data_IF_608609629455
#
_entry.id   IF_608609629455
#
_cell.length_a   1.000
_cell.length_b   1.000
_cell.length_c   1.000
_cell.angle_alpha   90.00
_cell.angle_beta   90.00
_cell.angle_gamma   90.00
#
_symmetry.space_group_name_H-M   'P 1'
#
loop_
_entity.id
_entity.type
_entity.pdbx_description
1 polymer ?
#
# COMPACT_ATOMS: atom_id res chain seq x y z
N UNK A 1 -0.32 14.31 9.44
CA UNK A 1 -1.42 15.11 9.49
C UNK A 1 -2.63 14.90 8.69
N UNK A 2 -2.08 15.74 7.25
CA UNK A 2 -2.92 15.51 5.95
C UNK A 2 -2.82 14.17 4.95
N UNK A 3 -1.83 13.28 4.86
CA UNK A 3 -1.15 12.17 4.76
C UNK A 3 -2.59 11.60 5.66
N UNK A 4 -2.54 10.91 7.10
CA UNK A 4 -3.61 10.53 7.91
C UNK A 4 -5.06 10.75 7.07
N UNK A 5 -5.33 12.12 7.43
CA UNK A 5 -6.62 12.12 6.83
C UNK A 5 -6.90 11.45 5.17
N UNK A 6 -6.11 11.69 4.74
CA UNK A 6 -6.58 11.04 3.30
C UNK A 6 -6.18 9.65 3.25
N UNK A 7 -5.87 9.10 3.74
CA UNK A 7 -5.42 7.30 4.35
C UNK A 7 -6.71 7.02 5.14
N UNK A 8 -7.22 7.88 6.13
CA UNK A 8 -8.29 7.88 6.80
C UNK A 8 -10.15 7.85 6.02
N UNK A 9 -9.75 8.12 5.06
CA UNK A 9 -10.72 8.60 3.91
C UNK A 9 -11.77 9.78 4.80
N UNK A 10 -11.08 10.78 5.98
CA UNK A 10 -11.77 11.29 6.47
C UNK A 10 -11.63 12.93 5.39
N UNK A 11 -10.45 12.39 3.97
CA UNK A 11 -10.38 13.66 2.57
C UNK A 11 -10.74 12.65 2.14
N UNK A 12 -11.96 11.88 1.25
CA UNK A 12 -12.73 11.27 0.47
C UNK A 12 -11.88 11.61 -1.18
N UNK A 13 -11.38 10.48 -2.00
CA UNK A 13 -11.33 10.60 -3.24
C UNK A 13 -12.10 11.59 -3.90
N UNK A 14 -11.43 12.42 -4.47
CA UNK A 14 -12.04 13.34 -5.48
C UNK A 14 -12.17 15.07 -4.76
N UNK A 15 -11.90 14.76 -3.01
CA UNK A 15 -12.06 15.50 -2.55
C UNK A 15 -11.02 17.11 -2.97
N UNK A 16 -11.76 18.30 -2.71
CA UNK A 16 -10.59 19.65 -3.48
C UNK A 16 -9.72 19.90 -2.32
N UNK A 17 -8.55 20.11 -2.16
CA UNK A 17 -7.66 20.67 -1.43
C UNK A 17 -7.24 21.87 -2.01
N UNK A 18 -7.94 22.61 -0.68
CA UNK A 18 -7.05 24.22 -0.91
C UNK A 18 -6.62 24.84 0.39
N UNK A 19 -5.12 24.80 -0.15
CA UNK A 19 -3.99 25.11 0.28
C UNK A 19 -4.63 26.43 1.60
N UNK A 20 -5.09 27.15 1.76
CA UNK A 20 -5.73 28.24 2.10
C UNK A 20 -6.14 27.60 3.31
N UNK A 21 -7.16 27.21 3.15
CA UNK A 21 -8.00 26.48 4.00
C UNK A 21 -7.11 25.43 5.15
N UNK A 22 -6.76 24.37 4.73
CA UNK A 22 -5.44 23.30 5.35
C UNK A 22 -4.92 24.22 6.07
N UNK A 23 -3.90 24.90 5.61
CA UNK A 23 -3.18 25.94 6.28
C UNK A 23 -3.79 26.49 7.14
N UNK A 24 -5.05 27.23 7.93
CA UNK A 24 -5.65 27.48 8.72
C UNK A 24 -6.48 26.62 10.10
N UNK A 25 -6.62 25.93 9.11
CA UNK A 25 -7.31 24.15 10.44
C UNK A 25 -6.09 23.71 11.10
N UNK A 26 -4.59 23.70 10.20
CA UNK A 26 -3.49 23.03 11.10
C UNK A 26 -2.86 24.20 11.63
N UNK A 27 -2.80 25.50 11.62
CA UNK A 27 -2.48 26.26 12.29
C UNK A 27 -1.09 26.41 11.48
N UNK A 28 -0.75 26.12 10.10
CA UNK A 28 0.71 26.04 9.51
C UNK A 28 0.75 27.18 8.55
N UNK A 29 1.71 27.51 7.72
CA UNK A 29 1.82 28.17 6.86
C UNK A 29 1.73 27.79 5.31
N UNK A 30 0.94 28.66 4.12
CA UNK A 30 0.79 28.21 3.41
C UNK A 30 2.02 27.04 2.21
N UNK A 31 3.04 27.85 2.68
CA UNK A 31 4.17 27.47 2.08
C UNK A 31 4.43 25.84 2.78
N UNK A 32 4.39 25.54 4.14
CA UNK A 32 3.96 23.96 4.47
C UNK A 32 3.30 23.28 3.84
N UNK A 33 2.31 23.62 3.82
CA UNK A 33 0.85 22.87 3.19
C UNK A 33 1.72 22.73 1.88
N UNK A 34 1.87 23.71 0.97
CA UNK A 34 2.51 22.92 -0.38
C UNK A 34 3.02 22.15 -0.29
N UNK A 35 4.36 22.33 0.14
CA UNK A 35 5.69 20.98 0.71
C UNK A 35 4.93 20.17 0.62
N UNK A 36 3.87 19.55 2.03
CA UNK A 36 3.39 18.70 1.95
C UNK A 36 2.65 18.23 0.46
N UNK A 37 1.84 18.88 0.20
CA UNK A 37 1.39 18.40 -1.16
C UNK A 37 2.03 18.09 -2.32
N UNK A 38 3.03 18.43 -2.29
CA UNK A 38 4.16 17.86 -3.06
C UNK A 38 4.64 16.65 -2.99
N UNK A 39 4.93 16.36 -1.64
CA UNK A 39 5.23 15.33 -1.04
C UNK A 39 4.06 14.12 -1.21
N UNK A 40 2.83 14.07 -0.96
CA UNK A 40 1.63 13.48 -1.57
C UNK A 40 1.39 13.17 -2.81
N UNK A 41 1.65 14.09 -4.10
CA UNK A 41 1.63 14.37 -5.31
C UNK A 41 2.74 13.09 -5.49
N UNK A 42 3.58 13.56 -4.75
CA UNK A 42 4.91 12.37 -5.47
C UNK A 42 4.95 10.94 -5.20
N UNK A 43 3.92 10.92 -4.19
CA UNK A 43 3.34 9.42 -2.94
C UNK A 43 2.19 8.77 -4.44
N UNK A 44 1.99 9.71 -5.28
CA UNK A 44 0.67 9.53 -5.98
C UNK A 44 -0.57 9.45 -5.16
N UNK A 45 -1.00 10.25 -3.75
CA UNK A 45 -1.91 10.44 -3.21
C UNK A 45 -2.75 11.13 -3.41
N UNK A 46 -2.47 12.36 -4.03
CA UNK A 46 -3.32 13.86 -4.87
C UNK A 46 -2.79 14.19 -6.03
N UNK A 47 -3.78 14.89 -6.44
CA UNK A 47 -3.01 15.42 -7.76
C UNK A 47 -2.92 16.93 -8.30
N UNK A 48 -2.05 17.19 -8.58
CA UNK A 48 -2.26 19.19 -8.35
C UNK A 48 -2.32 19.58 -10.02
N UNK A 49 -3.53 20.09 -10.50
CA UNK A 49 -3.78 20.81 -11.71
C UNK A 49 -3.06 22.13 -11.61
N UNK A 50 -1.94 22.42 -12.21
CA UNK A 50 -1.29 23.97 -12.21
C UNK A 50 -2.26 24.96 -12.20
N UNK A 51 -2.44 25.79 -11.72
CA UNK A 51 -2.67 27.10 -11.39
C UNK A 51 -4.74 26.89 -11.55
N UNK A 52 -4.99 25.64 -10.95
CA UNK A 52 -6.71 25.39 -10.66
C UNK A 52 -6.41 24.92 -9.90
N UNK A 53 -6.18 23.70 -9.25
CA UNK A 53 -6.84 22.85 -8.15
C UNK A 53 -5.98 21.69 -7.55
N UNK A 54 -5.74 21.11 -6.29
CA UNK A 54 -5.68 19.61 -5.92
C UNK A 54 -6.62 19.45 -5.73
N UNK A 55 -6.69 18.00 -5.76
CA UNK A 55 -7.64 16.62 -5.16
C UNK A 55 -7.02 15.43 -4.96
N UNK A 56 -7.69 15.11 -4.05
CA UNK A 56 -7.16 13.63 -3.50
C UNK A 56 -7.63 12.42 -5.05
N UNK A 57 -6.56 11.91 -4.86
CA UNK A 57 -6.53 10.93 -6.01
C UNK A 57 -7.86 9.53 -6.14
N UNK A 58 -8.15 9.75 -6.85
CA UNK A 58 -9.32 8.34 -6.87
C UNK A 58 -8.39 7.39 -7.61
N UNK A 59 -7.87 6.15 -7.10
CA UNK A 59 -7.42 4.79 -7.31
C UNK A 59 -8.37 4.46 -8.46
N UNK A 60 -8.26 3.97 -9.65
CA UNK A 60 -9.35 3.17 -10.28
C UNK A 60 -8.75 1.53 -9.89
N UNK A 61 -9.41 0.44 -10.62
CA UNK A 61 -8.98 -0.59 -10.76
C UNK A 61 -7.84 -1.28 -11.01
N UNK A 62 -7.46 -0.38 -12.65
CA UNK A 62 -6.25 -0.64 -13.25
C UNK A 62 -5.22 -0.42 -12.32
N UNK A 63 -5.04 1.26 -11.88
CA UNK A 63 -4.61 1.86 -10.94
C UNK A 63 -3.83 0.66 -9.57
N UNK A 64 -4.83 0.30 -9.12
CA UNK A 64 -4.84 -0.69 -7.70
C UNK A 64 -3.52 -2.58 -8.40
N UNK A 65 -4.36 -3.23 -9.69
CA UNK A 65 -3.66 -3.83 -10.19
C UNK A 65 -2.12 -3.51 -10.61
N UNK A 66 -2.10 -2.30 -11.14
CA UNK A 66 -0.36 -1.32 -11.27
C UNK A 66 0.44 -1.61 -10.48
N UNK A 67 -0.27 -0.91 -9.31
CA UNK A 67 0.43 -1.08 -7.83
C UNK A 67 0.91 -2.40 -7.34
N UNK A 68 -0.29 -3.32 -7.36
CA UNK A 68 0.18 -4.98 -7.05
C UNK A 68 1.05 -5.54 -7.48
N UNK A 69 1.14 -5.19 -8.93
CA UNK A 69 1.95 -5.78 -9.66
C UNK A 69 3.66 -4.94 -9.44
N UNK A 70 3.52 -4.09 -9.72
CA UNK A 70 4.96 -3.33 -9.20
C UNK A 70 5.55 -3.87 -8.14
N UNK A 71 4.85 -3.49 -6.47
CA UNK A 71 5.45 -4.01 -5.57
C UNK A 71 5.50 -5.97 -5.39
N UNK A 72 4.86 -6.58 -6.40
CA UNK A 72 5.38 -7.78 -6.67
C UNK A 72 6.73 -8.40 -7.07
N UNK A 73 6.64 -7.49 -8.20
CA UNK A 73 8.31 -7.50 -9.04
C UNK A 73 9.24 -6.61 -8.16
N UNK A 74 8.86 -6.28 -7.11
CA UNK A 74 10.13 -5.76 -6.57
C UNK A 74 10.39 -6.52 -5.86
N UNK A 75 9.63 -7.14 -5.13
CA UNK A 75 9.73 -7.70 -3.78
C UNK A 75 10.12 -9.22 -4.26
N UNK A 76 9.84 -9.90 -5.47
CA UNK A 76 10.32 -10.98 -6.11
C UNK A 76 11.82 -10.63 -6.55
N UNK A 77 12.02 -9.66 -7.04
CA UNK A 77 13.30 -9.29 -7.72
C UNK A 77 14.48 -9.07 -6.13
N UNK A 78 14.03 -8.89 -4.52
CA UNK A 78 14.55 -8.99 -3.85
C UNK A 78 14.85 -10.12 -3.46
N UNK A 79 14.50 -11.19 -3.79
CA UNK A 79 14.85 -12.76 -3.77
C UNK A 79 15.73 -13.59 -4.08
N UNK A 80 16.66 -12.52 -5.27
CA UNK A 80 17.52 -12.89 -5.83
C UNK A 80 19.16 -12.83 -5.63
N UNK A 81 18.85 -12.29 -3.89
CA UNK A 81 20.10 -11.90 -3.12
C UNK A 81 20.28 -13.54 -2.66
N UNK A 82 20.81 -13.06 -1.10
CA UNK A 82 21.23 -14.02 -0.53
C UNK A 82 20.42 -14.95 0.37
N UNK A 83 19.33 -15.18 0.18
CA UNK A 83 18.05 -15.58 0.70
C UNK A 83 18.32 -16.73 1.39
N UNK A 84 19.48 -17.87 1.76
CA UNK A 84 20.08 -19.01 2.13
C UNK A 84 21.02 -18.61 3.49
N UNK A 85 21.65 -17.87 3.37
CA UNK A 85 22.19 -17.49 4.06
C UNK A 85 21.48 -15.99 5.32
N UNK A 86 20.55 -15.58 4.85
CA UNK A 86 19.55 -14.49 5.21
C UNK A 86 18.34 -15.26 6.19
N UNK A 87 17.85 -16.66 5.81
CA UNK A 87 16.72 -17.13 6.06
C UNK A 87 15.96 -17.04 7.58
N UNK A 88 17.41 -17.19 8.20
CA UNK A 88 16.58 -17.73 9.82
C UNK A 88 16.20 -16.05 10.49
N UNK A 89 17.26 -14.89 9.76
CA UNK A 89 17.16 -13.50 10.09
C UNK A 89 15.03 -13.13 9.62
N UNK A 90 15.43 -13.25 8.49
CA UNK A 90 14.19 -12.98 7.50
C UNK A 90 12.90 -13.72 7.88
N UNK A 91 12.86 -14.96 8.05
CA UNK A 91 12.03 -15.75 9.62
C UNK A 91 11.61 -15.41 10.72
N UNK A 92 12.59 -14.85 11.55
CA UNK A 92 12.39 -14.49 12.46
C UNK A 92 11.22 -12.76 13.01
N UNK A 93 11.88 -12.11 11.51
CA UNK A 93 11.28 -10.39 11.23
C UNK A 93 9.73 -10.93 10.66
N UNK A 94 9.62 -12.11 9.73
CA UNK A 94 8.48 -12.19 9.34
C UNK A 94 7.11 -12.41 10.63
N UNK A 95 7.83 -13.85 11.52
CA UNK A 95 6.82 -14.04 12.29
C UNK A 95 6.75 -12.90 13.31
N UNK A 96 7.23 -11.81 13.82
CA UNK A 96 7.40 -10.99 14.34
C UNK A 96 6.25 -10.02 14.03
N UNK A 97 6.24 -9.48 12.53
CA UNK A 97 5.47 -8.87 11.71
C UNK A 97 3.74 -9.27 11.99
N UNK A 98 4.44 -10.72 11.09
CA UNK A 98 2.74 -11.01 11.78
C UNK A 98 2.08 -11.84 12.81
N UNK A 99 2.78 -11.10 14.14
CA UNK A 99 2.39 -11.17 15.41
C UNK A 99 1.78 -9.97 15.79
N UNK A 100 2.49 -8.97 15.14
CA UNK A 100 1.57 -7.60 15.29
C UNK A 100 0.17 -7.43 14.64
N UNK A 101 0.72 -7.44 13.09
CA UNK A 101 -0.72 -7.41 12.65
C UNK A 101 -2.18 -8.54 13.29
N UNK A 102 -1.50 -9.83 13.94
CA UNK A 102 -2.20 -10.58 14.58
C UNK A 102 -3.07 -9.54 16.04
N UNK A 103 -2.37 -8.97 16.67
CA UNK A 103 -2.58 -8.06 17.40
C UNK A 103 -3.57 -7.06 17.78
N UNK A 104 -3.30 -6.13 15.92
CA UNK A 104 -3.86 -4.95 15.25
C UNK A 104 -5.18 -5.87 14.75
N UNK A 105 -5.38 -7.09 14.37
CA UNK A 105 -6.72 -7.67 14.05
C UNK A 105 -7.71 -7.89 14.85
N UNK A 106 -6.92 -8.34 16.29
CA UNK A 106 -7.77 -8.67 17.48
C UNK A 106 -8.59 -7.88 18.00
N UNK A 107 -7.88 -6.35 18.08
CA UNK A 107 -7.98 -5.25 18.57
C UNK A 107 -8.70 -4.30 17.96
N UNK A 108 -9.26 -4.72 16.07
CA UNK A 108 -9.96 -3.82 14.70
C UNK A 108 -9.12 -2.87 14.85
N UNK A 109 -7.65 -3.04 15.00
CA UNK A 109 -7.17 -1.56 14.88
C UNK A 109 -6.31 -1.26 13.27
N UNK A 110 -7.24 -0.35 12.56
CA UNK A 110 -6.58 -0.30 10.83
C UNK A 110 -5.31 0.10 10.91
N UNK A 111 -5.38 1.37 11.28
CA UNK A 111 -3.91 1.68 11.67
C UNK A 111 -2.71 0.97 11.70
N UNK A 112 -2.81 -0.18 12.68
CA UNK A 112 -1.94 -0.59 13.12
C UNK A 112 -1.92 -2.20 12.44
N UNK A 113 -2.87 -2.57 11.49
CA UNK A 113 -2.90 -3.69 10.59
C UNK A 113 -1.81 -2.97 9.38
N UNK A 114 -2.06 -2.09 8.83
CA UNK A 114 -1.63 -1.55 7.67
C UNK A 114 -0.04 -1.36 8.28
N UNK A 115 0.31 -0.54 9.10
CA UNK A 115 1.75 -0.32 9.34
C UNK A 115 2.18 -1.88 9.91
N UNK A 116 1.41 -2.46 10.17
CA UNK A 116 2.63 -4.07 10.47
C UNK A 116 2.45 -4.90 9.04
N UNK A 117 1.94 -4.67 8.53
CA UNK A 117 1.27 -5.51 6.96
C UNK A 117 2.80 -4.50 5.94
N UNK A 118 2.97 -3.15 6.11
CA UNK A 118 4.08 -2.69 5.28
C UNK A 118 5.44 -3.14 5.92
N UNK A 119 5.64 -3.22 7.08
CA UNK A 119 6.42 -3.96 8.32
C UNK A 119 6.90 -5.13 7.50
N UNK A 120 5.68 -6.32 7.44
CA UNK A 120 6.24 -7.29 6.97
C UNK A 120 6.66 -7.90 5.43
N UNK A 121 6.29 -6.70 4.63
CA UNK A 121 6.55 -6.36 3.29
C UNK A 121 7.76 -5.43 3.21
N UNK A 122 8.33 -5.27 4.08
CA UNK A 122 9.87 -4.43 4.07
C UNK A 122 10.77 -5.46 4.59
N UNK A 123 10.71 -6.06 5.31
CA UNK A 123 11.18 -7.36 5.96
C UNK A 123 12.02 -7.95 4.59
N UNK A 124 10.78 -8.44 3.58
CA UNK A 124 11.40 -8.72 2.31
C UNK A 124 11.93 -8.43 1.69
N UNK A 125 11.68 -7.15 1.52
CA UNK A 125 12.28 -5.83 0.23
C UNK A 125 13.94 -5.73 0.62
N UNK A 126 14.50 -5.83 2.17
CA UNK A 126 15.51 -5.80 2.89
C UNK A 126 16.39 -6.95 2.64
N UNK A 127 16.13 -8.15 2.37
CA UNK A 127 16.50 -9.33 2.04
C UNK A 127 17.39 -9.17 0.94
N UNK A 128 17.58 -8.56 -0.44
CA UNK A 128 18.53 -8.31 -1.12
C UNK A 128 20.10 -7.00 -0.84
N UNK A 129 19.78 -6.31 0.32
CA UNK A 129 20.23 -5.37 0.66
C UNK A 129 20.73 -3.89 -0.46
N UNK A 130 19.52 -3.87 -1.25
CA UNK A 130 19.69 -3.27 -2.61
C UNK A 130 19.18 -2.03 -2.16
N UNK A 131 19.70 -0.66 -1.99
CA UNK A 131 18.69 0.76 -1.83
C UNK A 131 18.27 0.95 -2.88
N UNK A 132 18.24 0.84 -3.82
CA UNK A 132 17.52 1.10 -5.04
C UNK A 132 16.52 0.50 -5.13
N UNK A 133 16.17 -0.61 -4.89
CA UNK A 133 14.87 -1.65 -4.64
C UNK A 133 14.08 -1.27 -3.71
N UNK A 134 14.27 -1.25 -2.31
CA UNK A 134 13.99 -0.40 -0.98
C UNK A 134 12.95 0.86 -1.72
N UNK A 135 14.25 1.81 -2.44
CA UNK A 135 13.67 3.15 -2.66
C UNK A 135 12.25 3.31 -3.25
N UNK A 136 12.57 2.90 -4.41
CA UNK A 136 11.37 2.21 -5.12
C UNK A 136 9.92 1.55 -4.99
N UNK A 137 10.73 0.81 -3.79
CA UNK A 137 9.04 0.48 -2.88
C UNK A 137 8.54 0.97 -2.65
N UNK A 138 9.16 1.97 -1.65
CA UNK A 138 9.20 3.18 -0.76
C UNK A 138 7.91 3.98 -1.33
N UNK A 139 8.34 4.08 -2.89
CA UNK A 139 7.30 5.05 -3.43
C UNK A 139 5.40 4.65 -3.53
N UNK A 140 6.02 3.20 -3.28
CA UNK A 140 4.24 2.93 -3.57
C UNK A 140 4.01 2.38 -1.85
N UNK A 141 4.09 3.01 -0.87
CA UNK A 141 3.62 2.39 0.15
C UNK A 141 2.25 2.88 0.67
N UNK A 142 2.28 4.76 0.27
CA UNK A 142 1.30 4.76 1.03
C UNK A 142 0.14 4.63 0.00
N UNK A 143 0.39 4.66 -1.78
CA UNK A 143 -0.60 3.80 -2.51
C UNK A 143 -1.28 2.31 -1.96
N UNK A 144 0.16 1.36 -1.24
CA UNK A 144 -0.50 0.33 -1.61
C UNK A 144 -1.31 0.07 0.59
N UNK A 145 -1.05 1.49 1.58
CA UNK A 145 -1.76 1.11 2.30
C UNK A 145 -3.10 1.79 2.35
N UNK A 146 -3.68 2.80 1.17
CA UNK A 146 -4.81 3.57 0.76
C UNK A 146 -5.78 2.08 0.13
N UNK A 147 -5.26 1.59 -0.75
CA UNK A 147 -5.77 0.52 -1.17
C UNK A 147 -6.34 -1.00 -0.52
N UNK A 148 -5.27 -0.83 0.53
CA UNK A 148 -5.52 -2.23 1.67
C UNK A 148 -6.96 -1.65 2.05
N UNK A 149 -6.68 -0.39 3.11
CA UNK A 149 -7.70 0.13 3.91
C UNK A 149 -9.08 -0.20 3.09
N UNK A 150 -9.66 1.06 1.70
CA UNK A 150 -10.64 0.61 0.79
C UNK A 150 -11.29 -0.67 0.35
N UNK A 151 -10.02 -1.60 0.06
CA UNK A 151 -10.62 -2.99 -0.06
C UNK A 151 -11.11 -3.67 1.63
N UNK A 152 -11.04 -3.36 2.82
CA UNK A 152 -11.01 -3.83 3.86
C UNK A 152 -12.15 -3.04 4.12
N UNK A 153 -12.44 -1.95 3.86
CA UNK A 153 -14.14 -1.17 4.08
C UNK A 153 -14.58 -1.79 3.09
N UNK A 154 -14.35 -1.86 1.60
CA UNK A 154 -15.95 -2.24 0.97
C UNK A 154 -16.10 -3.65 0.61
N UNK A 155 -15.47 -4.46 1.19
CA UNK A 155 -15.35 -5.89 1.43
C UNK A 155 -15.94 -6.17 3.17
N UNK A 156 -15.71 -5.54 4.02
CA UNK A 156 -16.21 -6.05 5.12
C UNK A 156 -15.47 -7.00 6.06
N UNK A 157 -14.46 -7.09 4.75
CA UNK A 157 -13.16 -8.68 5.23
C UNK A 157 -12.81 -8.55 6.98
N UNK A 158 -13.14 -9.68 7.32
CA UNK A 158 -12.24 -9.73 8.21
C UNK A 158 -10.93 -9.53 8.68
N UNK A 159 -9.98 -8.58 9.32
CA UNK A 159 -8.84 -8.13 9.56
C UNK A 159 -7.69 -9.87 9.58
N UNK A 160 -8.53 -10.90 10.27
CA UNK A 160 -7.78 -12.06 10.42
C UNK A 160 -7.70 -12.93 9.07
N UNK A 161 -8.36 -12.57 8.00
CA UNK A 161 -8.36 -12.40 6.91
C UNK A 161 -6.91 -12.25 6.16
N UNK A 162 -6.66 -11.08 6.59
CA UNK A 162 -5.42 -10.34 5.78
C UNK A 162 -4.36 -11.38 6.79
N UNK A 163 -4.22 -11.54 7.82
CA UNK A 163 -3.40 -12.34 8.29
C UNK A 163 -2.80 -14.02 7.83
N UNK A 164 -4.64 -14.28 7.95
CA UNK A 164 -4.08 -15.64 6.76
C UNK A 164 -3.04 -15.65 5.73
N UNK A 165 -3.53 -14.63 5.16
CA UNK A 165 -3.05 -14.32 3.25
C UNK A 165 -1.29 -14.26 3.70
N UNK A 166 -0.88 -13.87 4.69
CA UNK A 166 0.39 -14.02 4.86
C UNK A 166 1.23 -15.08 5.35
N UNK A 167 0.72 -15.88 5.80
CA UNK A 167 0.99 -17.40 6.42
C UNK A 167 1.48 -18.26 5.60
N UNK A 168 1.34 -18.60 3.96
CA UNK A 168 2.26 -19.00 3.15
C UNK A 168 3.54 -18.62 2.92
N UNK A 169 3.19 -17.55 2.90
CA UNK A 169 4.64 -16.60 2.55
C UNK A 169 5.69 -17.38 3.89
N UNK A 170 5.21 -17.11 5.23
CA UNK A 170 6.09 -17.25 6.11
C UNK A 170 6.74 -18.76 6.05
N UNK A 171 5.55 -19.60 6.30
CA UNK A 171 5.85 -20.85 5.69
C UNK A 171 7.18 -21.56 4.67
N UNK A 172 6.58 -20.87 3.92
CA UNK A 172 7.67 -20.99 2.60
C UNK A 172 9.01 -20.58 2.82
N UNK A 173 9.39 -19.36 3.80
CA UNK A 173 10.08 -18.87 4.19
C UNK A 173 10.67 -19.97 4.95
N UNK A 174 10.17 -20.61 5.87
CA UNK A 174 10.12 -21.38 7.49
C UNK A 174 10.85 -22.71 6.28
N UNK A 175 10.34 -23.18 5.25
CA UNK A 175 10.44 -24.33 4.70
C UNK A 175 12.10 -24.65 3.66
N UNK A 176 12.43 -23.19 3.71
CA UNK A 176 13.66 -22.46 2.60
C UNK A 176 13.16 -22.98 1.14
N UNK A 177 11.74 -22.90 0.51
CA UNK A 177 11.27 -23.07 -0.74
C UNK A 177 11.07 -21.83 -1.30
N UNK A 178 12.34 -21.49 -2.09
CA UNK A 178 12.53 -20.21 -2.67
C UNK A 178 11.11 -20.52 -3.60
N UNK A 179 10.48 -21.54 -4.55
CA UNK A 179 10.05 -21.57 -5.57
C UNK A 179 8.56 -21.32 -5.09
N UNK A 180 8.44 -22.29 -3.84
CA UNK A 180 7.11 -21.84 -2.84
C UNK A 180 6.98 -20.07 -2.75
N UNK A 181 7.78 -19.78 -2.12
CA UNK A 181 8.35 -18.64 -1.24
C UNK A 181 7.48 -17.01 -2.21
N UNK A 182 8.13 -17.58 -3.63
CA UNK A 182 7.66 -16.77 -5.03
C UNK A 182 6.18 -16.83 -5.48
N UNK A 183 5.93 -18.23 -5.11
CA UNK A 183 4.69 -18.50 -5.92
C UNK A 183 3.20 -17.73 -4.93
N UNK A 184 3.91 -18.02 -3.46
CA UNK A 184 3.23 -17.61 -2.54
C UNK A 184 3.32 -15.55 -2.71
N UNK A 185 3.75 -14.85 -2.88
CA UNK A 185 3.79 -13.58 -2.99
C UNK A 185 3.18 -13.64 -4.67
N UNK A 186 3.22 -14.08 -5.15
CA UNK A 186 2.54 -13.68 -6.75
C UNK A 186 0.45 -13.71 -6.50
N UNK A 187 0.70 -15.05 -5.53
CA UNK A 187 -0.81 -15.10 -5.54
C UNK A 187 -1.50 -14.14 -4.23
N UNK A 188 -0.27 -13.61 -3.51
CA UNK A 188 -0.67 -12.49 -2.91
C UNK A 188 -1.07 -11.02 -3.36
N UNK A 189 0.00 -10.77 -4.09
CA UNK A 189 -0.83 -9.44 -4.91
C UNK A 189 -1.21 -9.39 -6.13
N UNK A 190 -1.42 -10.94 -6.69
CA UNK A 190 -2.15 -10.73 -7.85
C UNK A 190 -3.62 -11.75 -7.81
N UNK A 191 -3.79 -12.67 -6.60
CA UNK A 191 -5.12 -13.26 -6.43
C UNK A 191 -6.15 -12.08 -5.07
N UNK A 192 -5.60 -11.42 -5.29
CA UNK A 192 -6.36 -10.43 -4.07
C UNK A 192 -7.26 -9.24 -4.36
N UNK A 193 -7.25 -8.90 -5.67
CA UNK A 193 -8.20 -8.13 -6.03
C UNK A 193 -8.91 -8.45 -7.07
N UNK A 194 -10.44 -8.50 -6.93
CA UNK A 194 -11.52 -8.89 -8.13
C UNK A 194 -10.75 -8.20 -9.20
N UNK A 195 -10.99 -8.98 -10.46
CA UNK A 195 -10.85 -8.45 -11.50
C UNK A 195 -12.12 -7.37 -11.68
N UNK A 196 -12.32 -6.64 -12.60
CA UNK A 196 -13.49 -5.66 -12.69
C UNK A 196 -14.35 -6.32 -13.41
N UNK A 197 -14.30 -7.27 -13.80
CA UNK A 197 -15.36 -7.95 -14.69
C UNK A 197 -16.90 -7.98 -13.90
N UNK A 198 -17.43 -7.27 -12.95
CA UNK A 198 -18.92 -7.28 -13.10
C UNK A 198 -19.47 -5.94 -12.99
N UNK A 199 -18.79 -4.72 -13.54
CA UNK A 199 -19.94 -3.77 -13.46
C UNK A 199 -20.50 -3.03 -14.75
N UNK A 200 -21.41 -2.96 -14.95
CA UNK A 200 -22.01 -2.57 -16.01
C UNK A 200 -21.78 -1.53 -17.06
N UNK A 201 -21.58 -1.26 -18.02
CA UNK A 201 -20.39 -0.31 -18.67
C UNK A 201 -21.33 1.18 -18.22
N UNK A 202 -20.49 1.98 -17.53
CA UNK A 202 -20.34 3.27 -17.07
C UNK A 202 -20.27 4.18 -18.40
N UNK A 203 -22.19 4.41 -18.46
CA UNK A 203 -22.19 5.45 -19.65
C UNK A 203 -21.14 6.86 -20.32
N UNK A 204 -19.70 6.68 -19.76
CA UNK A 204 -18.61 7.54 -20.37
C UNK A 204 -18.99 8.56 -21.61
N UNK A 205 -19.85 9.69 -21.78
CA UNK A 205 -20.02 10.63 -21.99
C UNK A 205 -18.35 11.48 -22.24
N UNK A 206 -17.46 11.33 -22.47
CA UNK A 206 -16.34 12.50 -22.30
C UNK A 206 -17.05 13.89 -23.15
N UNK A 207 -17.16 15.01 -22.77
CA UNK A 207 -16.84 15.82 -23.32
C UNK A 207 -15.74 16.79 -24.21
N UNK A 208 -16.07 16.64 -25.58
CA UNK A 208 -15.51 16.83 -26.54
C UNK A 208 -14.60 18.23 -26.14
N UNK A 209 -14.47 19.27 -27.19
CA UNK A 209 -12.81 20.10 -27.03
C UNK A 209 -13.37 21.26 -26.64
#
# INVERSE_FOLDING_TARGET
>A
MLRHRILNNELPAESRLVEANIAAEFGVSRGTIRDAMRSLQAEGLIDIVPRRYSVVTRMSTEDAEDVCFARYVLEDASLEGDFASRRKELLKALRLALEHMSVAARLNDMDALVDSDTQFHEVLIDVSGRRRLKDLWCMLNSQMGALMRAELERQGIDMAETVKRHLGIVEAVSDGDLARLRAELRAHYLSGFPSADNSPPGNGRRPGP
#
